data_IF_111683605536
#
_entry.id   IF_111683605536
#
_cell.length_a   1.000
_cell.length_b   1.000
_cell.length_c   1.000
_cell.angle_alpha   90.00
_cell.angle_beta   90.00
_cell.angle_gamma   90.00
#
_symmetry.space_group_name_H-M   'P 1'
#
loop_
_entity.id
_entity.type
_entity.pdbx_description
1 polymer ?
#
# COMPACT_ATOMS: atom_id res chain seq x y z
N UNK A 1 2.29 0.32 15.95
CA UNK A 1 3.07 0.71 14.57
C UNK A 1 2.49 -0.29 13.76
N UNK A 2 2.15 1.07 12.85
CA UNK A 2 0.64 1.00 12.00
C UNK A 2 1.86 -0.32 10.90
N UNK A 3 1.76 -1.43 10.58
CA UNK A 3 1.85 -2.05 9.32
C UNK A 3 1.82 -0.98 7.93
N UNK A 4 2.79 -2.03 6.75
CA UNK A 4 2.83 -1.35 5.40
C UNK A 4 1.24 -1.59 5.13
N UNK A 5 0.76 -2.65 5.43
CA UNK A 5 -0.57 -3.11 5.05
C UNK A 5 -1.59 -1.95 5.39
N UNK A 6 -1.78 -1.51 6.86
CA UNK A 6 -2.57 -1.28 7.18
C UNK A 6 -2.49 -0.15 6.47
N UNK A 7 -1.54 0.77 6.26
CA UNK A 7 -1.40 2.08 5.71
C UNK A 7 -1.84 2.08 4.21
N UNK A 8 -1.74 1.05 3.33
CA UNK A 8 -2.20 0.88 2.19
C UNK A 8 -3.60 0.85 2.52
N UNK A 9 -4.46 0.16 2.75
CA UNK A 9 -5.71 -0.09 2.73
C UNK A 9 -6.48 1.39 3.42
N UNK A 10 -6.06 1.87 4.50
CA UNK A 10 -5.95 3.23 4.11
C UNK A 10 -6.02 4.38 2.75
N UNK A 11 -4.94 4.28 2.63
CA UNK A 11 -5.07 4.92 1.04
C UNK A 11 -5.85 4.30 -0.18
N UNK A 12 -6.12 2.92 0.05
CA UNK A 12 -7.17 2.41 -0.91
C UNK A 12 -8.54 2.82 -0.60
N UNK A 13 -8.94 2.96 0.27
CA UNK A 13 -10.00 3.03 1.17
C UNK A 13 -10.84 4.36 0.79
N UNK A 14 -10.10 5.62 0.90
CA UNK A 14 -10.03 6.83 0.25
C UNK A 14 -10.07 7.08 -0.61
N UNK A 15 -9.48 6.28 -1.88
CA UNK A 15 -9.46 6.37 -3.27
C UNK A 15 -10.81 5.81 -3.67
N UNK A 16 -11.42 4.98 -2.78
CA UNK A 16 -12.64 4.34 -3.37
C UNK A 16 -13.97 5.49 -3.20
N UNK A 17 -13.69 6.00 -1.72
CA UNK A 17 -14.62 6.95 -1.27
C UNK A 17 -14.74 8.62 -2.15
N UNK A 18 -13.82 8.61 -2.63
CA UNK A 18 -13.52 9.63 -4.31
C UNK A 18 -13.88 9.03 -5.34
N UNK A 19 -13.90 7.56 -6.11
CA UNK A 19 -13.84 6.87 -7.24
C UNK A 19 -15.11 7.74 -8.10
N UNK A 20 -16.47 8.01 -7.08
CA UNK A 20 -17.20 8.90 -8.02
C UNK A 20 -16.86 10.30 -8.53
N UNK A 21 -16.07 11.17 -7.91
CA UNK A 21 -16.10 12.40 -7.86
C UNK A 21 -14.64 12.50 -8.90
N UNK A 22 -14.18 11.88 -8.59
CA UNK A 22 -12.52 12.27 -9.27
C UNK A 22 -11.95 10.65 -9.77
N UNK A 23 -11.60 11.77 -11.33
CA UNK A 23 -11.10 10.34 -12.20
C UNK A 23 -9.85 10.41 -12.61
N UNK A 24 -8.86 10.75 -11.52
CA UNK A 24 -7.65 10.85 -11.61
C UNK A 24 -6.69 9.66 -11.85
N UNK A 25 -7.28 8.52 -11.27
CA UNK A 25 -6.33 7.01 -12.58
C UNK A 25 -7.21 6.30 -12.82
N UNK A 26 -6.60 5.87 -14.20
CA UNK A 26 -7.31 4.97 -14.90
C UNK A 26 -7.19 3.50 -14.76
N UNK A 27 -6.09 3.46 -14.15
CA UNK A 27 -6.29 1.71 -13.42
C UNK A 27 -5.93 1.38 -11.81
N UNK A 28 -6.09 1.21 -11.06
CA UNK A 28 -6.01 0.28 -10.07
C UNK A 28 -5.58 -0.90 -9.46
N UNK A 29 -4.04 -0.83 -9.00
CA UNK A 29 -3.38 -2.42 -9.14
C UNK A 29 -3.28 -2.72 -7.75
N UNK A 30 -4.44 -3.00 -7.14
CA UNK A 30 -5.09 -3.31 -5.77
C UNK A 30 -4.68 -4.39 -5.15
N UNK A 31 -4.19 -5.76 -6.25
CA UNK A 31 -3.98 -6.67 -5.44
C UNK A 31 -2.68 -7.03 -5.37
N UNK A 32 -2.26 -6.03 -6.76
CA UNK A 32 -0.60 -6.06 -6.79
C UNK A 32 -0.08 -5.19 -5.38
N UNK A 33 -0.62 -4.22 -4.98
CA UNK A 33 0.36 -3.50 -3.92
C UNK A 33 -0.12 -4.19 -2.74
N UNK A 34 -1.17 -4.61 -2.29
CA UNK A 34 -1.39 -5.50 -0.99
C UNK A 34 -0.17 -6.59 -0.98
N UNK A 35 0.15 -7.73 -2.41
CA UNK A 35 1.08 -8.27 -2.31
C UNK A 35 2.70 -7.71 -2.14
N UNK A 36 2.65 -6.77 -2.43
CA UNK A 36 4.02 -5.71 -2.36
C UNK A 36 4.43 -5.18 -0.66
N UNK A 37 2.60 -4.39 0.05
CA UNK A 37 2.81 -4.31 1.20
C UNK A 37 3.13 -5.36 2.21
N UNK A 38 2.47 -6.27 2.21
CA UNK A 38 2.65 -7.90 2.84
C UNK A 38 4.04 -8.20 2.81
N UNK A 39 4.82 -7.68 1.52
CA UNK A 39 6.49 -8.50 1.40
C UNK A 39 7.09 -7.63 2.08
N UNK A 40 6.69 -6.26 2.01
CA UNK A 40 7.78 -5.24 2.67
C UNK A 40 7.73 -5.41 4.00
N UNK A 41 6.50 -5.66 4.56
CA UNK A 41 6.07 -5.85 5.85
C UNK A 41 6.98 -7.24 7.18
N UNK A 42 6.63 -8.05 5.44
CA UNK A 42 7.55 -9.51 6.04
C UNK A 42 9.29 -9.33 6.05
N UNK A 43 9.80 -8.40 5.17
CA UNK A 43 11.05 -7.72 5.20
C UNK A 43 11.52 -7.22 6.40
N UNK A 44 10.80 -6.00 6.66
CA UNK A 44 10.80 -5.47 7.90
C UNK A 44 10.62 -6.69 9.29
N UNK A 45 10.17 -7.09 9.39
CA UNK A 45 10.10 -8.28 10.53
C UNK A 45 11.40 -9.22 10.35
N UNK A 46 11.99 -9.34 9.64
CA UNK A 46 13.23 -10.28 9.41
C UNK A 46 14.26 -9.47 9.62
N UNK A 47 13.53 -7.88 9.77
CA UNK A 47 15.38 -6.95 10.07
C UNK A 47 15.48 -6.54 8.93
N UNK A 48 15.25 -6.71 7.44
CA UNK A 48 15.99 -6.59 6.05
C UNK A 48 15.00 -5.38 5.48
N UNK A 49 15.77 -4.33 4.73
CA UNK A 49 15.01 -2.88 4.03
C UNK A 49 15.44 -3.18 2.84
N UNK A 50 14.78 -3.03 2.01
CA UNK A 50 15.58 -2.44 0.27
C UNK A 50 15.98 -1.29 -0.06
N UNK A 51 15.71 -0.29 0.60
CA UNK A 51 15.92 0.77 0.86
C UNK A 51 14.55 2.05 1.45
N UNK A 52 14.82 3.45 1.45
CA UNK A 52 14.11 4.18 2.19
C UNK A 52 12.87 4.22 1.35
N UNK A 53 12.64 3.39 0.12
CA UNK A 53 11.00 3.60 -0.27
C UNK A 53 10.61 2.23 -0.48
N UNK A 54 11.36 0.96 0.66
CA UNK A 54 10.71 -0.36 1.01
C UNK A 54 9.31 0.05 2.03
N UNK A 55 8.07 0.34 1.53
CA UNK A 55 7.07 0.42 2.15
C UNK A 55 6.88 1.18 3.65
N UNK A 56 8.31 2.33 3.57
CA UNK A 56 8.25 3.35 4.79
C UNK A 56 6.90 4.34 4.99
#
# INVERSE_FOLDING_TARGET
MQSIRDRLENILSRLASRAADEKVYTKLYAEAARAAADASDARKRAGVTLGPLDGT
#
